data_IF_015304698446
#
_entry.id   IF_015304698446
#
_cell.length_a   1.000
_cell.length_b   1.000
_cell.length_c   1.000
_cell.angle_alpha   90.00
_cell.angle_beta   90.00
_cell.angle_gamma   90.00
#
_symmetry.space_group_name_H-M   'P 1'
#
loop_
_entity.id
_entity.type
_entity.pdbx_description
1 polymer ?
#
# COMPACT_ATOMS: atom_id res chain seq x y z
N UNK A 1 -79.46 21.76 -15.04
CA UNK A 1 -78.71 22.07 -13.98
C UNK A 1 -77.20 21.26 -14.47
N UNK A 2 -75.66 21.78 -14.45
CA UNK A 2 -74.96 21.27 -15.57
C UNK A 2 -74.00 21.53 -13.98
N UNK A 3 -73.68 20.35 -13.28
CA UNK A 3 -72.81 20.64 -12.29
C UNK A 3 -71.13 20.66 -13.06
N UNK A 4 -70.06 21.72 -12.89
CA UNK A 4 -68.65 21.24 -13.43
C UNK A 4 -68.44 21.30 -12.59
N UNK A 5 -67.24 20.04 -12.29
CA UNK A 5 -66.57 19.93 -11.79
C UNK A 5 -65.17 20.10 -12.01
N UNK A 6 -64.30 21.13 -11.22
CA UNK A 6 -62.97 21.68 -11.04
C UNK A 6 -62.25 20.15 -10.90
N UNK A 7 -61.27 19.95 -11.50
CA UNK A 7 -60.03 19.36 -11.42
C UNK A 7 -58.54 19.98 -10.86
N UNK A 8 -58.32 20.06 -9.31
CA UNK A 8 -57.40 21.04 -9.25
C UNK A 8 -56.06 20.11 -9.14
N UNK A 9 -54.91 20.14 -10.23
CA UNK A 9 -54.05 19.74 -10.39
C UNK A 9 -53.27 19.94 -9.59
N UNK A 10 -52.49 18.71 -9.34
CA UNK A 10 -51.80 19.31 -7.95
C UNK A 10 -49.87 19.13 -8.07
N UNK A 11 -49.30 20.11 -8.92
CA UNK A 11 -47.71 19.82 -9.39
C UNK A 11 -47.26 19.51 -8.16
N UNK A 12 -46.65 18.07 -7.75
CA UNK A 12 -45.55 17.98 -7.06
C UNK A 12 -44.26 18.44 -7.62
N UNK A 13 -43.43 19.67 -7.39
CA UNK A 13 -42.45 19.95 -7.69
C UNK A 13 -41.33 18.89 -6.80
N UNK A 14 -41.01 18.42 -7.72
CA UNK A 14 -39.94 17.26 -7.12
C UNK A 14 -38.51 18.14 -7.01
N UNK A 15 -38.09 18.35 -5.79
CA UNK A 15 -36.52 18.83 -5.46
C UNK A 15 -35.43 18.37 -6.79
N UNK A 16 -35.45 18.98 -7.68
CA UNK A 16 -33.83 18.65 -7.87
C UNK A 16 -32.95 18.24 -7.52
N UNK A 17 -32.77 17.13 -6.94
CA UNK A 17 -30.80 16.63 -6.53
C UNK A 17 -29.95 17.41 -7.25
N UNK A 18 -29.31 18.19 -5.97
CA UNK A 18 -27.96 18.91 -6.40
C UNK A 18 -26.87 17.59 -7.11
N UNK A 19 -26.61 18.03 -8.03
CA UNK A 19 -25.66 17.30 -9.26
C UNK A 19 -24.96 17.30 -8.22
N UNK A 20 -24.50 15.96 -8.04
CA UNK A 20 -22.63 15.55 -7.29
C UNK A 20 -21.43 16.50 -8.63
N UNK A 21 -21.17 17.08 -8.00
CA UNK A 21 -19.90 17.65 -7.96
C UNK A 21 -19.09 16.47 -9.38
N UNK A 22 -18.44 16.60 -10.28
CA UNK A 22 -17.54 15.66 -11.14
C UNK A 22 -16.20 15.48 -10.30
N UNK A 23 -15.51 14.47 -10.24
CA UNK A 23 -14.00 14.61 -10.10
C UNK A 23 -13.17 15.24 -10.55
N UNK A 24 -12.92 16.06 -9.76
CA UNK A 24 -11.45 16.49 -10.78
C UNK A 24 -10.50 16.00 -11.73
N UNK A 25 -10.29 16.72 -12.62
CA UNK A 25 -9.18 15.82 -13.88
C UNK A 25 -7.76 15.60 -13.00
N UNK A 26 -7.31 16.43 -12.49
CA UNK A 26 -6.23 16.28 -11.63
C UNK A 26 -6.57 16.25 -10.00
N UNK A 27 -5.56 15.75 -9.27
CA UNK A 27 -5.64 15.87 -8.11
C UNK A 27 -4.57 15.52 -7.58
N UNK A 28 -4.11 16.74 -6.85
CA UNK A 28 -2.64 17.03 -6.26
C UNK A 28 -2.49 16.49 -4.71
N UNK A 29 -1.56 16.16 -4.25
CA UNK A 29 -0.92 16.18 -3.16
C UNK A 29 0.20 16.59 -2.75
N UNK A 30 0.62 16.91 -1.85
CA UNK A 30 2.16 17.78 -1.32
C UNK A 30 2.29 16.35 -0.15
N UNK A 31 3.30 16.05 -0.03
CA UNK A 31 3.74 15.36 0.75
C UNK A 31 4.46 16.60 2.06
N UNK A 32 4.04 15.90 3.59
CA UNK A 32 4.69 16.68 4.56
C UNK A 32 6.12 16.36 4.63
N UNK A 33 6.38 17.04 6.15
CA UNK A 33 7.73 17.01 6.76
C UNK A 33 8.04 15.30 6.77
N UNK A 34 7.28 14.58 7.19
CA UNK A 34 7.70 12.95 7.10
C UNK A 34 7.70 12.39 5.81
N UNK A 35 7.54 13.19 4.59
CA UNK A 35 7.65 12.91 3.44
C UNK A 35 6.54 11.96 2.43
N UNK A 36 4.97 12.15 3.65
CA UNK A 36 4.07 10.99 3.53
C UNK A 36 2.73 12.25 2.98
N UNK A 37 2.28 12.06 2.19
CA UNK A 37 0.92 12.98 2.06
C UNK A 37 -0.12 12.39 3.00
N UNK A 38 -0.79 13.82 3.16
CA UNK A 38 -2.18 13.37 4.20
C UNK A 38 -2.97 14.35 3.93
N UNK A 39 -4.13 13.95 3.77
CA UNK A 39 -5.38 14.11 3.31
C UNK A 39 -6.64 14.44 4.43
N UNK A 40 -7.01 15.32 4.86
CA UNK A 40 -8.48 15.69 5.90
C UNK A 40 -9.52 15.06 5.03
N UNK A 41 -10.07 14.13 5.86
CA UNK A 41 -11.10 12.98 4.87
C UNK A 41 -12.65 12.97 6.26
N UNK A 42 -13.35 13.37 5.29
CA UNK A 42 -14.73 13.73 6.66
C UNK A 42 -15.07 12.14 6.51
N UNK A 43 -15.32 11.18 7.87
CA UNK A 43 -15.83 9.96 7.70
C UNK A 43 -17.31 9.83 8.86
N UNK A 44 -18.39 9.74 8.50
CA UNK A 44 -19.66 10.17 8.85
C UNK A 44 -19.74 11.18 9.86
N UNK A 45 -18.80 10.98 11.43
CA UNK A 45 -19.47 12.13 12.59
C UNK A 45 -17.92 12.91 12.73
N UNK A 46 -17.17 12.55 11.33
CA UNK A 46 -15.32 13.01 12.23
C UNK A 46 -14.80 13.43 10.99
N UNK A 47 -14.13 14.58 11.10
CA UNK A 47 -12.94 14.41 9.96
C UNK A 47 -11.80 14.04 10.78
N UNK A 48 -11.18 12.96 10.24
CA UNK A 48 -10.20 12.30 10.36
C UNK A 48 -8.70 12.96 9.27
N UNK A 49 -7.63 13.09 9.97
CA UNK A 49 -6.19 13.26 9.55
C UNK A 49 -5.56 11.85 8.57
N UNK A 50 -5.62 11.87 7.97
CA UNK A 50 -5.46 10.52 7.31
C UNK A 50 -4.18 10.35 6.09
N UNK A 51 -3.64 9.38 6.78
CA UNK A 51 -2.34 9.56 5.22
C UNK A 51 -2.56 8.34 4.03
N UNK A 52 -2.26 8.87 3.21
CA UNK A 52 -2.18 8.17 1.81
C UNK A 52 -1.11 7.49 1.72
N UNK A 53 -1.43 6.00 1.32
CA UNK A 53 -0.22 5.75 0.58
C UNK A 53 -0.78 4.97 -0.67
N UNK A 54 0.27 4.95 -1.62
CA UNK A 54 0.14 4.09 -2.84
C UNK A 54 0.02 3.09 -3.04
N UNK A 55 0.14 2.15 -1.93
CA UNK A 55 0.00 0.66 -1.97
C UNK A 55 -1.46 0.27 -1.88
N UNK A 56 -1.90 -0.91 -1.59
CA UNK A 56 -2.87 -1.73 -1.35
C UNK A 56 -4.08 -1.59 -2.71
N UNK A 57 -5.33 -2.27 -2.15
CA UNK A 57 -6.60 -2.22 -2.57
C UNK A 57 -6.80 -1.06 -2.59
N UNK A 58 -8.43 -0.82 -2.67
CA UNK A 58 -9.21 0.53 -2.55
C UNK A 58 -9.66 0.12 -0.59
N UNK A 59 -8.86 1.06 -0.04
CA UNK A 59 -9.40 0.40 1.73
C UNK A 59 -9.19 1.83 1.98
N UNK A 60 -9.65 2.14 3.36
CA UNK A 60 -9.63 2.70 4.55
C UNK A 60 -9.58 2.05 5.94
N UNK A 61 -8.02 2.52 6.53
CA UNK A 61 -7.74 1.50 7.70
C UNK A 61 -7.51 2.39 8.46
N UNK A 62 -8.24 2.30 9.84
CA UNK A 62 -7.88 3.39 10.98
C UNK A 62 -8.03 2.64 11.78
N UNK A 63 -7.21 3.14 13.04
CA UNK A 63 -6.87 3.28 14.47
C UNK A 63 -8.24 3.15 15.04
N UNK A 64 -8.32 2.49 16.40
CA UNK A 64 -9.49 1.86 16.80
C UNK A 64 -9.82 3.03 17.58
N UNK A 65 -9.29 4.50 18.16
CA UNK A 65 -9.85 5.53 18.63
C UNK A 65 -10.26 6.44 17.63
N UNK A 66 -9.77 6.81 16.33
CA UNK A 66 -10.27 7.27 15.05
C UNK A 66 -11.69 6.87 14.57
N UNK A 67 -11.46 5.72 14.49
CA UNK A 67 -12.75 4.70 14.48
C UNK A 67 -13.78 4.75 15.30
N UNK A 68 -13.88 5.38 16.36
CA UNK A 68 -14.71 5.69 17.31
C UNK A 68 -15.32 6.63 16.93
N UNK A 69 -14.00 7.52 17.49
CA UNK A 69 -14.74 8.90 17.39
C UNK A 69 -15.71 9.05 15.66
N UNK A 70 -15.41 8.54 14.56
CA UNK A 70 -16.47 8.68 13.39
C UNK A 70 -17.40 7.79 13.75
N UNK A 71 -18.38 7.17 14.44
CA UNK A 71 -19.06 6.15 15.02
C UNK A 71 -19.50 5.28 14.15
N UNK A 72 -18.12 4.71 13.61
CA UNK A 72 -17.90 2.88 12.92
C UNK A 72 -18.40 2.14 13.68
N UNK A 73 -19.64 1.31 13.28
CA UNK A 73 -19.63 0.03 14.00
C UNK A 73 -19.25 -1.13 12.68
N UNK A 74 -19.09 -2.02 12.99
CA UNK A 74 -18.58 -3.43 12.53
C UNK A 74 -19.89 -3.80 12.16
N UNK A 75 -19.85 -4.42 11.01
CA UNK A 75 -21.16 -5.30 10.32
C UNK A 75 -21.47 -6.15 11.21
N UNK A 76 -23.14 -6.25 11.47
CA UNK A 76 -23.34 -7.16 12.28
C UNK A 76 -22.70 -8.99 12.06
N UNK A 77 -22.52 -9.63 13.26
CA UNK A 77 -21.96 -11.10 13.27
C UNK A 77 -20.73 -11.14 12.16
N UNK A 78 -20.17 -10.42 10.93
CA UNK A 78 -19.40 -10.88 10.62
C UNK A 78 -18.38 -10.03 10.70
N UNK A 79 -18.72 -8.75 10.90
CA UNK A 79 -17.61 -7.59 11.17
C UNK A 79 -16.65 -7.00 12.09
N UNK A 80 -16.29 -8.20 12.71
CA UNK A 80 -15.34 -8.47 13.89
C UNK A 80 -14.45 -9.81 13.74
N UNK A 81 -13.28 -10.11 13.61
CA UNK A 81 -12.24 -11.09 13.20
C UNK A 81 -11.05 -10.69 14.27
N UNK A 82 -10.44 -11.58 14.93
CA UNK A 82 -9.58 -11.97 16.19
C UNK A 82 -8.36 -12.87 15.13
N UNK A 83 -7.63 -12.27 14.72
CA UNK A 83 -5.88 -12.99 14.12
C UNK A 83 -5.19 -13.28 15.63
N UNK A 84 -4.87 -14.22 15.56
CA UNK A 84 -3.63 -14.77 17.04
C UNK A 84 -2.50 -14.90 15.85
N UNK A 85 -1.21 -14.29 16.09
CA UNK A 85 -0.11 -15.30 15.58
C UNK A 85 1.05 -14.19 16.56
N UNK A 86 2.10 -14.78 16.56
CA UNK A 86 2.99 -14.32 16.97
C UNK A 86 4.04 -13.15 16.96
N UNK A 87 3.94 -12.85 15.70
CA UNK A 87 4.53 -11.41 14.83
C UNK A 87 3.36 -10.14 15.48
N UNK A 88 2.64 -10.50 15.93
CA UNK A 88 1.60 -9.49 16.52
C UNK A 88 1.92 -8.96 18.04
N UNK A 89 2.01 -8.03 18.12
CA UNK A 89 2.55 -7.58 19.66
C UNK A 89 0.99 -7.88 20.99
N UNK A 90 2.09 -8.51 21.20
CA UNK A 90 1.02 -9.13 22.59
C UNK A 90 0.12 -10.34 21.57
N UNK A 91 0.38 -10.85 21.18
CA UNK A 91 -0.05 -12.23 20.38
C UNK A 91 -1.33 -12.44 19.26
N UNK A 92 -2.18 -11.11 19.74
CA UNK A 92 -3.26 -10.83 18.82
C UNK A 92 -3.97 -9.48 18.48
N UNK A 93 -4.81 -9.84 17.49
CA UNK A 93 -4.90 -8.31 16.62
C UNK A 93 -6.33 -8.57 16.32
N UNK A 94 -7.85 -7.53 17.04
CA UNK A 94 -8.73 -7.50 16.66
C UNK A 94 -9.65 -6.58 15.15
N UNK A 95 -9.43 -7.46 14.07
CA UNK A 95 -9.72 -6.23 13.00
C UNK A 95 -11.15 -6.63 12.91
N UNK A 96 -11.96 -4.92 12.81
CA UNK A 96 -13.73 -4.51 12.42
C UNK A 96 -13.71 -3.90 11.31
N UNK A 97 -14.66 -4.14 10.68
CA UNK A 97 -15.23 -3.73 8.95
C UNK A 97 -15.98 -3.33 8.77
N UNK A 98 -16.51 -1.95 7.85
CA UNK A 98 -17.61 -1.99 7.44
C UNK A 98 -16.91 -1.60 5.83
N UNK A 99 -18.50 -1.20 5.68
CA UNK A 99 -18.54 -0.03 4.30
C UNK A 99 -18.54 1.16 4.98
N UNK A 100 -17.68 2.75 4.77
CA UNK A 100 -18.06 3.48 5.16
C UNK A 100 -17.78 4.78 3.83
N UNK A 101 -19.13 5.30 3.85
CA UNK A 101 -19.05 6.69 2.84
C UNK A 101 -18.17 7.43 3.48
N UNK A 102 -16.87 7.87 2.79
CA UNK A 102 -15.87 8.94 2.71
C UNK A 102 -16.07 10.22 1.83
N UNK A 103 -16.12 11.05 2.36
CA UNK A 103 -15.26 12.46 1.48
C UNK A 103 -14.02 12.98 1.91
N UNK A 104 -13.09 12.83 0.93
CA UNK A 104 -11.77 13.29 1.09
C UNK A 104 -11.75 14.90 0.29
N UNK A 105 -11.21 15.98 1.56
CA UNK A 105 -11.50 16.97 1.27
C UNK A 105 -10.74 17.79 -0.46
N UNK A 106 -11.48 18.61 -0.95
CA UNK A 106 -11.54 18.83 -2.85
C UNK A 106 -12.00 17.44 -3.60
N UNK A 107 -12.72 16.17 -3.02
CA UNK A 107 -12.82 14.90 -3.70
C UNK A 107 -14.87 14.90 -3.90
N UNK A 108 -14.80 14.49 -4.25
CA UNK A 108 -16.34 13.72 -4.09
C UNK A 108 -16.34 13.00 -3.14
N UNK A 109 -17.68 12.30 -2.79
CA UNK A 109 -17.77 11.07 -1.56
C UNK A 109 -17.91 10.16 -2.46
N UNK A 110 -17.19 9.05 -1.91
CA UNK A 110 -17.14 7.68 -2.35
C UNK A 110 -17.28 6.55 -1.02
N UNK A 111 -17.85 5.34 -1.26
CA UNK A 111 -18.07 4.40 -0.56
C UNK A 111 -16.54 3.45 -0.40
N UNK A 112 -16.04 2.98 0.63
CA UNK A 112 -14.89 2.33 0.64
C UNK A 112 -15.14 1.52 1.34
N UNK A 113 -15.06 0.26 1.30
CA UNK A 113 -14.31 -0.94 2.88
C UNK A 113 -13.39 -0.51 3.72
N UNK A 114 -13.66 -0.51 4.92
CA UNK A 114 -12.81 0.38 6.15
C UNK A 114 -12.95 -0.80 7.17
N UNK A 115 -11.96 -0.90 7.13
CA UNK A 115 -11.30 -1.53 8.34
C UNK A 115 -10.40 -0.79 9.62
N UNK A 116 -10.95 -1.48 11.09
CA UNK A 116 -10.40 -0.74 12.14
C UNK A 116 -10.09 -1.76 12.85
N UNK A 117 -8.46 -1.49 13.84
CA UNK A 117 -8.01 -2.57 14.13
C UNK A 117 -7.81 -2.00 15.56
N UNK A 118 -7.69 -3.09 16.75
CA UNK A 118 -7.50 -2.20 18.59
C UNK A 118 -5.67 -2.03 18.23
N UNK A 119 -5.14 -1.89 17.40
CA UNK A 119 -3.64 -1.70 17.30
C UNK A 119 -3.65 -0.62 17.16
N UNK A 120 -2.55 0.78 16.68
CA UNK A 120 -2.18 1.32 16.10
C UNK A 120 -1.28 0.81 14.50
N UNK A 121 -2.04 1.44 13.51
CA UNK A 121 -1.84 1.34 12.25
C UNK A 121 -0.67 2.21 11.89
N UNK A 122 -0.85 3.94 11.97
CA UNK A 122 -0.36 4.77 12.21
C UNK A 122 0.23 5.71 13.49
N UNK A 123 0.62 6.06 13.76
CA UNK A 123 1.06 6.74 14.85
C UNK A 123 1.08 7.95 14.76
N UNK A 124 1.18 8.76 13.29
CA UNK A 124 1.45 10.02 12.73
C UNK A 124 -0.07 10.06 12.33
N UNK A 125 -0.98 9.44 12.29
CA UNK A 125 -2.36 10.07 10.92
C UNK A 125 -3.53 9.07 12.36
N UNK A 126 -4.32 9.45 11.83
CA UNK A 126 -5.36 8.49 12.55
C UNK A 126 -6.08 7.48 11.63
N UNK A 127 -5.23 7.58 10.10
CA UNK A 127 -5.56 6.17 9.53
C UNK A 127 -4.62 6.03 7.70
N UNK A 128 -4.49 5.48 7.13
CA UNK A 128 -4.27 4.90 6.18
C UNK A 128 -5.42 4.75 4.98
N UNK A 129 -5.57 5.90 3.77
CA UNK A 129 -6.07 5.52 2.69
C UNK A 129 -5.42 5.46 1.55
N UNK A 130 -5.63 4.59 0.42
CA UNK A 130 -5.02 3.94 -0.60
C UNK A 130 -5.50 5.02 -1.43
N UNK A 131 -4.58 5.18 -2.53
CA UNK A 131 -4.74 6.45 -3.40
C UNK A 131 -5.80 5.89 -4.31
N UNK A 132 -6.15 4.41 -4.95
CA UNK A 132 -6.82 4.00 -5.35
C UNK A 132 -8.61 4.36 -4.91
N UNK A 133 -8.72 4.88 -3.76
CA UNK A 133 -10.05 5.40 -2.98
C UNK A 133 -10.16 6.27 -3.82
N UNK A 134 -9.63 7.51 -3.93
CA UNK A 134 -9.22 9.09 -4.51
C UNK A 134 -10.20 8.65 -5.51
N UNK A 135 -11.28 9.87 -5.93
CA UNK A 135 -12.33 10.19 -6.96
C UNK A 135 -11.43 10.80 -8.29
N UNK A 136 -10.42 10.51 -8.55
CA UNK A 136 -9.89 11.62 -9.60
C UNK A 136 -9.36 11.10 -10.85
N UNK A 137 -9.34 11.74 -12.08
CA UNK A 137 -8.60 10.98 -13.28
C UNK A 137 -7.11 10.53 -13.25
N UNK A 138 -6.48 11.39 -12.63
CA UNK A 138 -5.09 12.22 -12.48
C UNK A 138 -4.91 11.70 -10.87
N UNK A 139 -3.95 11.51 -9.98
CA UNK A 139 -3.56 11.73 -8.42
C UNK A 139 -1.82 12.04 -8.83
N UNK A 140 -1.72 13.54 -8.38
CA UNK A 140 -0.40 13.49 -8.67
C UNK A 140 0.44 13.69 -6.61
N UNK A 141 1.12 12.80 -6.33
CA UNK A 141 2.00 13.00 -4.89
C UNK A 141 2.98 14.00 -5.99
N UNK A 142 3.28 15.07 -4.96
CA UNK A 142 4.30 16.44 -5.28
C UNK A 142 5.46 16.46 -4.04
N UNK A 143 6.44 15.70 -3.92
CA UNK A 143 7.13 15.31 -2.82
C UNK A 143 8.83 16.50 -2.79
N UNK A 144 8.82 17.52 -4.13
CA UNK A 144 9.35 18.59 -3.91
C UNK A 144 9.64 18.63 -5.63
N UNK A 145 10.48 20.17 -5.62
CA UNK A 145 10.59 20.48 -7.18
C UNK A 145 11.28 19.92 -7.94
N UNK A 146 10.94 19.68 -9.66
CA UNK A 146 11.20 18.76 -9.94
C UNK A 146 12.95 19.00 -10.76
N UNK A 147 14.05 18.65 -10.29
CA UNK A 147 15.41 19.11 -10.81
C UNK A 147 15.40 19.07 -11.76
N UNK A 148 16.52 19.91 -12.25
CA UNK A 148 16.99 19.34 -13.78
C UNK A 148 17.65 18.82 -14.09
N UNK A 149 17.36 17.91 -15.08
CA UNK A 149 17.59 16.46 -16.08
C UNK A 149 16.82 14.93 -15.20
N UNK A 150 15.82 15.84 -14.71
CA UNK A 150 14.83 14.37 -14.13
C UNK A 150 14.44 13.65 -15.08
N UNK A 151 13.89 12.64 -15.66
CA UNK A 151 13.89 11.65 -16.53
C UNK A 151 12.06 11.29 -15.74
N UNK A 152 11.26 10.55 -16.56
CA UNK A 152 10.17 10.22 -16.76
C UNK A 152 10.35 8.72 -16.80
N UNK A 153 9.70 7.75 -16.34
CA UNK A 153 9.64 6.26 -16.44
C UNK A 153 8.17 6.14 -16.33
N UNK A 154 7.51 5.88 -16.69
CA UNK A 154 6.05 4.87 -17.14
C UNK A 154 5.72 3.20 -16.62
N UNK A 155 5.28 3.57 -15.62
CA UNK A 155 4.62 1.85 -15.35
C UNK A 155 3.55 1.97 -15.70
N UNK A 156 3.43 0.50 -16.61
CA UNK A 156 2.00 0.17 -17.10
C UNK A 156 0.86 -0.48 -15.87
N UNK A 157 -0.50 0.12 -15.31
CA UNK A 157 -0.98 -0.36 -14.35
C UNK A 157 -1.14 -1.90 -15.32
N UNK A 158 -1.07 -2.90 -15.08
CA UNK A 158 -1.00 -4.40 -15.02
C UNK A 158 -1.29 -5.69 -14.42
N UNK A 159 -1.66 -5.23 -13.07
CA UNK A 159 -1.19 -6.13 -11.93
C UNK A 159 -2.86 -6.12 -11.38
N UNK A 160 -2.65 -6.77 -9.81
CA UNK A 160 -3.94 -7.00 -9.51
C UNK A 160 -4.43 -5.57 -8.31
N UNK A 161 -5.72 -5.51 -8.76
CA UNK A 161 -5.91 -4.08 -7.78
C UNK A 161 -6.04 -2.86 -8.79
N UNK A 162 -6.90 -1.76 -8.01
CA UNK A 162 -6.77 -0.59 -8.85
C UNK A 162 -5.04 0.13 -9.32
N UNK A 163 -3.77 -0.27 -8.70
CA UNK A 163 -3.02 0.09 -8.21
C UNK A 163 -1.64 -0.68 -8.81
N UNK A 164 -2.19 -1.73 -9.14
CA UNK A 164 -1.32 -3.20 -9.12
C UNK A 164 -0.26 -2.96 -10.55
N UNK A 165 1.08 -3.19 -10.23
CA UNK A 165 1.90 -3.11 -11.40
C UNK A 165 2.32 -5.18 -11.37
N UNK A 166 2.78 -5.59 -12.61
CA UNK A 166 3.17 -6.59 -12.40
C UNK A 166 4.49 -6.74 -13.70
N UNK A 167 5.50 -7.60 -13.51
CA UNK A 167 6.81 -7.97 -14.42
C UNK A 167 6.91 -8.96 -14.09
N UNK A 168 7.91 -9.55 -14.91
CA UNK A 168 8.48 -10.85 -15.31
C UNK A 168 9.26 -11.25 -14.84
N UNK A 169 10.19 -12.03 -13.73
CA UNK A 169 11.80 -12.30 -13.98
C UNK A 169 11.68 -13.75 -14.13
N UNK A 170 12.36 -14.54 -15.38
CA UNK A 170 12.47 -15.93 -15.15
C UNK A 170 10.73 -16.62 -15.45
N UNK A 171 10.21 -17.53 -14.95
CA UNK A 171 9.53 -17.92 -14.98
C UNK A 171 8.03 -17.31 -13.49
N UNK A 172 8.35 -16.19 -13.41
CA UNK A 172 7.85 -15.74 -12.03
C UNK A 172 7.12 -14.51 -12.24
N UNK A 173 5.90 -14.43 -12.00
CA UNK A 173 5.40 -12.92 -12.12
C UNK A 173 5.16 -12.25 -11.20
N UNK A 174 5.64 -11.24 -10.90
CA UNK A 174 5.68 -10.92 -9.87
C UNK A 174 5.17 -9.19 -9.36
N UNK A 175 4.18 -9.45 -8.20
CA UNK A 175 3.55 -8.05 -8.65
C UNK A 175 4.49 -7.21 -7.30
N UNK A 176 4.12 -5.76 -7.54
CA UNK A 176 5.37 -4.60 -8.05
C UNK A 176 3.73 -3.04 -7.03
N UNK A 177 4.33 -3.56 -6.22
CA UNK A 177 3.88 -2.04 -5.23
C UNK A 177 4.89 -0.82 -5.04
N UNK A 178 3.90 0.82 -5.21
CA UNK A 178 5.25 1.60 -4.47
C UNK A 178 4.45 2.01 -3.31
N UNK A 179 5.53 2.80 -2.32
CA UNK A 179 5.30 2.41 -0.82
C UNK A 179 5.92 3.56 0.00
N UNK A 180 5.74 4.64 0.03
CA UNK A 180 6.44 5.81 0.61
C UNK A 180 6.47 5.52 2.27
N UNK A 181 5.96 4.66 2.81
CA UNK A 181 5.72 4.32 4.50
C UNK A 181 7.29 3.34 4.74
N UNK A 182 7.75 2.56 3.31
CA UNK A 182 8.71 1.81 3.93
C UNK A 182 10.23 2.05 3.85
N UNK A 183 11.12 2.49 4.48
CA UNK A 183 12.07 3.43 4.28
C UNK A 183 13.19 2.42 2.95
N UNK A 184 13.16 1.17 3.15
CA UNK A 184 13.30 0.35 2.20
C UNK A 184 12.71 -0.69 1.26
N UNK A 185 13.26 -0.78 0.31
CA UNK A 185 12.70 -1.56 -0.58
C UNK A 185 12.60 -3.36 -0.21
N UNK A 186 11.41 -3.89 -0.15
CA UNK A 186 11.36 -5.07 0.87
C UNK A 186 10.05 -5.81 -0.39
N UNK A 187 10.51 -7.21 0.02
CA UNK A 187 9.98 -8.55 -1.16
C UNK A 187 10.20 -9.82 0.02
N UNK A 188 8.63 -10.39 -0.63
CA UNK A 188 8.58 -11.85 -0.05
C UNK A 188 10.04 -12.72 -0.82
N UNK A 189 9.87 -14.12 0.07
CA UNK A 189 11.08 -14.89 -0.32
C UNK A 189 11.18 -15.48 -1.73
N UNK A 190 10.30 -15.44 -2.15
CA UNK A 190 9.89 -16.16 -3.38
C UNK A 190 10.56 -15.19 -4.14
N UNK A 191 10.37 -13.64 -4.30
CA UNK A 191 10.50 -12.41 -5.48
C UNK A 191 11.87 -12.27 -4.71
N UNK A 192 12.44 -12.33 -3.89
CA UNK A 192 13.75 -12.19 -3.64
C UNK A 192 14.82 -13.37 -4.00
N UNK A 193 14.29 -14.65 -3.76
CA UNK A 193 14.75 -15.81 -4.57
C UNK A 193 14.83 -15.60 -6.30
N UNK A 194 13.46 -15.39 -7.08
CA UNK A 194 13.39 -14.71 -8.53
C UNK A 194 14.86 -13.87 -8.78
N UNK A 195 14.93 -12.30 -7.62
CA UNK A 195 16.20 -11.32 -7.97
C UNK A 195 17.30 -12.10 -7.85
N UNK A 196 17.25 -13.63 -7.04
CA UNK A 196 18.99 -13.53 -6.96
C UNK A 196 19.16 -14.64 -8.28
N UNK A 197 18.25 -15.43 -8.63
CA UNK A 197 17.98 -16.55 -9.95
C UNK A 197 18.33 -15.30 -11.16
N UNK A 198 17.51 -14.04 -11.56
CA UNK A 198 18.20 -13.18 -12.57
C UNK A 198 19.21 -12.51 -12.02
N UNK A 199 20.23 -13.10 -11.36
CA UNK A 199 21.62 -12.52 -11.47
C UNK A 199 21.51 -10.86 -10.91
N UNK A 200 20.15 -10.15 -10.49
CA UNK A 200 19.87 -8.76 -10.24
C UNK A 200 20.35 -8.40 -8.86
N UNK A 201 20.70 -9.19 -7.75
CA UNK A 201 20.99 -9.05 -6.34
C UNK A 201 21.92 -10.46 -5.85
N UNK A 202 22.59 -10.33 -4.90
CA UNK A 202 23.22 -11.85 -4.14
C UNK A 202 22.73 -11.55 -2.50
N UNK A 203 23.04 -12.66 -2.04
CA UNK A 203 22.37 -12.64 -0.38
C UNK A 203 23.26 -12.44 0.56
N UNK A 204 23.19 -11.25 1.04
CA UNK A 204 24.47 -10.92 2.37
C UNK A 204 23.59 -11.84 3.57
N UNK A 205 24.82 -12.12 4.33
CA UNK A 205 25.01 -12.46 5.62
C UNK A 205 24.25 -11.38 7.14
N UNK A 206 23.82 -10.69 6.43
CA UNK A 206 22.63 -9.36 7.73
C UNK A 206 21.03 -9.68 7.46
N UNK A 207 20.90 -9.18 8.65
CA UNK A 207 19.32 -9.21 9.00
C UNK A 207 18.89 -7.81 9.40
N UNK A 208 17.65 -7.61 9.00
CA UNK A 208 16.67 -6.22 9.37
C UNK A 208 15.69 -6.54 9.62
N UNK A 209 14.80 -5.60 9.82
CA UNK A 209 13.56 -5.31 10.12
C UNK A 209 13.06 -4.23 9.23
N UNK A 210 11.52 -5.01 8.57
CA UNK A 210 10.94 -4.02 8.23
C UNK A 210 9.73 -3.92 9.42
N UNK A 211 9.02 -2.78 9.45
CA UNK A 211 7.80 -2.11 10.21
C UNK A 211 6.92 -1.58 9.42
N UNK A 212 6.39 -2.40 9.02
CA UNK A 212 4.88 -2.43 7.99
C UNK A 212 4.10 -1.45 9.06
N UNK A 213 3.84 -1.96 10.80
CA UNK A 213 2.49 -1.11 11.30
C UNK A 213 3.64 -0.78 12.70
N UNK A 214 2.86 0.38 13.45
CA UNK A 214 3.87 0.70 14.84
C UNK A 214 3.75 -0.94 15.84
N UNK A 215 4.77 -1.50 16.29
CA UNK A 215 4.88 -2.60 16.83
C UNK A 215 5.29 -4.04 16.31
N UNK A 216 4.95 -3.65 14.90
CA UNK A 216 5.64 -4.78 14.37
C UNK A 216 6.99 -4.55 13.32
N UNK A 217 7.58 -5.93 13.76
CA UNK A 217 8.92 -6.19 13.55
C UNK A 217 8.94 -7.14 12.60
N UNK A 218 8.86 -7.08 11.23
CA UNK A 218 9.18 -8.40 10.32
C UNK A 218 10.57 -8.54 10.06
N UNK A 219 11.45 -9.78 9.94
CA UNK A 219 12.69 -10.12 9.72
C UNK A 219 12.99 -10.50 8.44
N UNK A 220 14.20 -9.58 8.32
CA UNK A 220 13.96 -9.71 6.39
C UNK A 220 15.96 -10.27 5.86
N UNK A 221 16.50 -10.71 5.28
CA UNK A 221 17.81 -10.83 4.97
C UNK A 221 17.89 -9.62 3.92
N UNK A 222 18.99 -8.75 3.58
CA UNK A 222 19.62 -8.36 3.22
C UNK A 222 20.06 -8.96 1.65
N UNK A 223 19.57 -8.03 0.84
CA UNK A 223 20.28 -8.65 -0.74
C UNK A 223 20.83 -6.93 -1.06
N UNK A 224 21.91 -7.70 -1.63
CA UNK A 224 22.92 -6.92 -2.10
C UNK A 224 23.11 -6.80 -3.90
N UNK A 225 22.08 -5.84 -4.04
CA UNK A 225 21.91 -5.15 -5.63
C UNK A 225 23.70 -5.59 -6.54
N UNK A 226 23.17 -6.12 -7.46
CA UNK A 226 24.54 -5.95 -8.45
C UNK A 226 24.66 -4.40 -9.11
N UNK A 227 25.87 -3.92 -9.40
CA UNK A 227 26.18 -2.68 -9.85
C UNK A 227 25.28 -2.36 -10.67
N UNK A 228 24.63 -1.18 -11.58
CA UNK A 228 23.87 -1.05 -12.22
C UNK A 228 22.44 -1.75 -12.18
N UNK A 229 21.56 -2.57 -11.25
CA UNK A 229 21.08 -3.52 -11.54
C UNK A 229 19.27 -2.65 -11.36
N UNK A 230 18.89 -3.02 -12.54
CA UNK A 230 17.34 -2.15 -12.09
C UNK A 230 16.39 -3.00 -12.19
N UNK A 231 14.98 -2.87 -11.78
CA UNK A 231 14.05 -3.51 -12.06
C UNK A 231 12.65 -2.26 -12.81
N UNK A 232 12.29 -2.61 -13.78
CA UNK A 232 11.19 -1.61 -14.47
C UNK A 232 11.52 -0.28 -14.88
N UNK A 233 13.09 -0.37 -15.00
CA UNK A 233 13.99 1.26 -14.28
C UNK A 233 13.98 2.06 -13.57
N UNK A 234 13.39 1.20 -12.25
CA UNK A 234 14.39 2.04 -11.52
C UNK A 234 15.55 1.00 -10.68
N UNK A 235 16.07 1.90 -10.17
CA UNK A 235 17.56 1.55 -9.52
C UNK A 235 17.29 0.38 -8.20
N UNK A 236 17.67 -0.91 -8.17
CA UNK A 236 18.01 -1.52 -7.26
C UNK A 236 18.66 -0.94 -6.07
N UNK A 237 18.41 -0.79 -4.72
CA UNK A 237 19.34 -0.43 -3.67
C UNK A 237 19.39 -1.23 -2.46
N UNK A 238 18.34 -0.85 -1.47
CA UNK A 238 18.32 -1.30 -0.39
C UNK A 238 17.12 -2.39 -0.48
N UNK A 239 18.20 -4.02 0.03
CA UNK A 239 16.64 -4.77 -0.83
C UNK A 239 16.02 -5.76 0.24
N UNK A 240 15.45 -5.98 1.17
CA UNK A 240 15.19 -6.94 1.98
C UNK A 240 14.22 -7.89 1.80
N UNK A 241 14.31 -9.07 1.97
CA UNK A 241 13.91 -10.47 1.21
C UNK A 241 13.42 -10.77 2.52
N UNK A 242 12.08 -11.05 2.63
CA UNK A 242 11.14 -11.59 3.97
C UNK A 242 11.96 -13.10 4.26
N UNK A 243 11.90 -13.27 5.62
CA UNK A 243 12.45 -14.62 6.64
C UNK A 243 11.72 -14.96 7.18
N UNK A 244 11.90 -15.99 7.94
CA UNK A 244 11.10 -16.83 9.24
C UNK A 244 12.14 -15.98 10.52
N UNK A 245 11.98 -15.80 11.52
CA UNK A 245 12.06 -15.92 12.78
C UNK A 245 13.68 -16.56 13.29
N UNK A 246 13.01 -17.94 12.39
CA UNK A 246 14.35 -19.11 12.88
C UNK A 246 14.96 -18.86 11.78
N UNK A 247 15.16 -18.53 10.29
CA UNK A 247 16.04 -17.77 9.39
C UNK A 247 16.98 -17.00 9.74
N UNK A 248 16.46 -15.59 10.34
CA UNK A 248 17.11 -14.52 10.84
C UNK A 248 17.82 -15.18 11.60
N UNK A 249 17.57 -16.11 12.81
CA UNK A 249 18.67 -16.21 13.68
C UNK A 249 19.64 -16.76 13.60
N UNK A 250 19.80 -17.97 12.50
CA UNK A 250 20.70 -18.27 11.47
C UNK A 250 21.68 -17.82 10.78
N UNK A 251 21.22 -16.92 10.18
CA UNK A 251 22.03 -15.79 9.26
C UNK A 251 23.00 -14.89 10.04
N UNK A 252 22.13 -14.54 11.48
CA UNK A 252 22.09 -13.76 12.36
C UNK A 252 24.09 -14.65 12.78
N UNK A 253 23.61 -16.10 13.14
CA UNK A 253 24.52 -16.55 13.84
C UNK A 253 26.03 -16.72 12.94
N UNK A 254 25.77 -17.07 11.56
CA UNK A 254 26.34 -17.41 10.88
C UNK A 254 27.40 -15.86 10.51
N UNK A 255 26.91 -14.60 10.53
CA UNK A 255 27.64 -13.73 10.74
C UNK A 255 28.61 -13.48 11.62
N UNK A 256 28.18 -14.01 12.75
CA UNK A 256 29.14 -13.84 13.78
C UNK A 256 29.86 -14.93 14.33
N UNK A 257 29.82 -16.24 13.04
CA UNK A 257 30.97 -17.14 13.00
C UNK A 257 30.58 -18.26 14.07
N UNK A 258 29.42 -17.75 14.78
CA UNK A 258 28.79 -18.98 15.74
C UNK A 258 28.09 -20.17 14.90
N UNK A 259 27.71 -20.25 13.94
CA UNK A 259 27.44 -21.16 13.22
C UNK A 259 27.86 -22.69 13.34
N UNK A 260 27.34 -23.96 14.34
CA UNK A 260 27.85 -24.83 14.20
C UNK A 260 27.58 -26.15 12.89
N UNK A 261 26.61 -25.70 12.62
CA UNK A 261 26.11 -26.11 11.23
C UNK A 261 27.03 -25.68 9.90
N UNK A 262 28.36 -26.84 9.29
CA UNK A 262 29.11 -25.94 8.47
C UNK A 262 28.30 -26.63 6.77
N UNK A 263 27.31 -27.31 6.82
CA UNK A 263 26.78 -28.27 5.38
C UNK A 263 25.74 -27.61 4.59
N UNK A 264 24.82 -27.02 5.49
CA UNK A 264 23.67 -26.50 4.54
C UNK A 264 23.36 -25.06 4.34
N UNK A 265 24.56 -24.19 4.27
CA UNK A 265 24.56 -22.66 4.16
C UNK A 265 24.27 -22.02 2.87
N UNK A 266 23.77 -22.76 1.55
CA UNK A 266 23.23 -22.69 0.43
C UNK A 266 21.93 -22.98 0.00
N UNK A 267 21.64 -23.85 1.07
CA UNK A 267 20.11 -24.46 0.40
C UNK A 267 18.99 -24.10 1.33
N UNK A 268 18.42 -22.94 0.81
CA UNK A 268 16.99 -22.37 1.26
C UNK A 268 16.25 -23.51 0.66
N UNK A 269 15.88 -24.31 1.70
CA UNK A 269 14.54 -25.33 1.18
C UNK A 269 13.50 -24.41 0.98
N UNK A 270 12.72 -23.93 0.44
CA UNK A 270 11.85 -22.94 -0.19
C UNK A 270 10.76 -24.61 -0.59
N UNK A 271 9.89 -24.88 0.73
CA UNK A 271 9.61 -26.28 0.26
C UNK A 271 8.20 -25.33 0.27
N UNK A 272 7.86 -25.53 -1.21
CA UNK A 272 6.95 -24.70 -2.13
C UNK A 272 6.28 -25.88 -2.34
N UNK A 273 4.60 -25.68 -1.17
CA UNK A 273 3.82 -26.92 -1.27
C UNK A 273 2.98 -26.13 -2.84
N UNK A 274 2.72 -26.89 -3.64
CA UNK A 274 2.12 -26.70 -5.41
C UNK A 274 0.91 -26.60 -5.02
N UNK A 275 0.15 -27.07 -4.32
CA UNK A 275 -1.25 -27.16 -3.92
C UNK A 275 -2.12 -26.31 -3.02
N UNK A 276 -1.72 -24.94 -2.38
CA UNK A 276 -1.67 -23.56 -2.20
C UNK A 276 -1.58 -22.26 -2.68
N UNK A 277 -1.63 -22.36 -3.89
CA UNK A 277 -1.76 -21.26 -4.77
C UNK A 277 -2.28 -19.58 -3.97
N UNK A 278 -2.77 -19.31 -3.39
CA UNK A 278 -3.55 -18.54 -2.69
C UNK A 278 -2.51 -17.86 -1.75
N UNK A 279 -2.04 -16.59 -1.52
CA UNK A 279 -1.13 -15.94 -0.83
C UNK A 279 0.15 -16.19 -1.28
N UNK A 280 1.23 -16.83 -2.19
CA UNK A 280 2.16 -16.69 -2.02
C UNK A 280 2.56 -16.12 -3.22
N UNK A 281 2.01 -15.43 -4.20
CA UNK A 281 2.65 -14.53 -5.62
C UNK A 281 3.71 -14.15 -4.82
N UNK A 282 4.46 -13.65 -5.51
CA UNK A 282 5.72 -13.08 -5.52
C UNK A 282 5.46 -11.76 -5.37
N UNK A 283 5.53 -11.22 -4.51
CA UNK A 283 6.06 -9.52 -4.62
C UNK A 283 6.80 -8.23 -4.40
N UNK A 284 6.61 -7.14 -4.63
CA UNK A 284 8.21 -6.29 -4.29
C UNK A 284 7.59 -5.25 -3.82
N UNK A 285 7.93 -4.60 -2.67
CA UNK A 285 7.16 -3.28 -2.29
C UNK A 285 8.76 -2.45 -2.47
N UNK A 286 8.22 -1.21 -3.46
CA UNK A 286 9.50 -0.24 -4.07
C UNK A 286 9.20 0.66 -2.60
N UNK A 287 10.17 0.64 -2.07
CA UNK A 287 10.44 2.00 -0.92
C UNK A 287 11.10 2.77 -0.99
N UNK A 288 11.19 4.20 -0.01
CA UNK A 288 12.13 5.36 -0.04
C UNK A 288 13.24 5.44 -0.73
N UNK A 289 14.38 4.22 -0.45
CA UNK A 289 15.62 3.88 -1.02
C UNK A 289 15.18 4.50 -2.63
N UNK A 290 14.38 4.04 -3.31
CA UNK A 290 13.85 4.58 -4.53
C UNK A 290 13.39 5.80 -5.01
N UNK A 291 12.18 5.88 -4.12
CA UNK A 291 11.34 6.49 -4.28
C UNK A 291 11.52 8.09 -3.93
N UNK A 292 12.29 8.34 -2.89
CA UNK A 292 12.96 9.65 -2.71
C UNK A 292 13.55 10.49 -3.64
N UNK A 293 14.22 9.65 -4.49
CA UNK A 293 14.71 10.25 -6.07
C UNK A 293 13.62 10.70 -7.07
N UNK A 294 11.79 11.03 -6.62
CA UNK A 294 11.35 11.26 -7.33
C UNK A 294 10.87 12.77 -6.91
N UNK A 295 10.56 13.82 -7.89
CA UNK A 295 9.84 14.87 -7.93
C UNK A 295 8.68 14.68 -7.26
N UNK A 296 7.83 13.70 -8.22
CA UNK A 296 6.30 13.36 -8.42
C UNK A 296 6.33 11.64 -8.76
N UNK A 297 4.83 11.67 -7.79
CA UNK A 297 4.74 10.26 -8.33
C UNK A 297 2.99 10.38 -8.56
N UNK A 298 2.59 10.33 -10.28
CA UNK A 298 1.20 10.08 -10.62
C UNK A 298 0.30 9.02 -10.97
N UNK A 299 -0.26 9.07 -9.88
CA UNK A 299 -1.57 7.59 -10.76
C UNK A 299 -2.53 8.21 -11.18
N UNK A 300 -2.01 7.49 -12.92
CA UNK A 300 -3.09 8.22 -13.96
C UNK A 300 -3.85 7.04 -14.34
N UNK A 301 -5.01 6.74 -13.85
CA UNK A 301 -6.33 6.11 -13.52
C UNK A 301 -6.84 6.23 -14.95
N UNK A 302 -7.39 7.35 -15.38
CA UNK A 302 -7.57 7.11 -17.16
C UNK A 302 -6.40 6.61 -18.31
N UNK A 303 -5.29 6.21 -17.44
CA UNK A 303 -4.40 6.03 -18.71
C UNK A 303 -3.52 4.24 -18.44
N UNK A 304 -4.27 3.80 -16.85
CA UNK A 304 -4.04 2.78 -16.72
C UNK A 304 -2.62 2.48 -16.44
N UNK A 305 -1.75 3.80 -15.49
CA UNK A 305 0.02 3.80 -15.81
C UNK A 305 0.28 4.48 -14.17
N UNK A 306 1.58 4.36 -14.33
CA UNK A 306 1.97 5.15 -12.43
C UNK A 306 2.93 5.85 -13.83
N UNK A 307 3.04 7.20 -13.41
CA UNK A 307 4.10 8.37 -13.96
C UNK A 307 5.06 8.72 -12.60
N UNK A 308 6.56 8.64 -13.05
CA UNK A 308 7.44 8.81 -12.30
C UNK A 308 8.14 9.77 -12.19
N UNK A 309 8.47 11.18 -12.05
CA UNK A 309 9.87 12.23 -12.44
C UNK A 309 10.59 11.62 -11.71
N UNK A 310 11.98 11.32 -11.90
CA UNK A 310 12.81 11.00 -11.22
C UNK A 310 14.06 11.40 -11.18
N UNK A 311 15.05 11.85 -10.70
CA UNK A 311 16.42 11.90 -11.14
C UNK A 311 17.25 10.77 -10.30
N UNK A 312 17.44 10.00 -10.87
CA UNK A 312 18.80 8.77 -9.96
C UNK A 312 19.76 9.28 -10.11
N UNK A 313 20.59 9.32 -9.26
CA UNK A 313 22.11 9.40 -9.21
C UNK A 313 22.93 7.69 -9.07
#
# INVERSE_FOLDING_TARGET
MRALAAVAALLLAVPAAAARPAPPAVFTLKTGASGNPYLPVAVKNATLNIRIALSFDTALILNQAPATRAGLKPFPFLGKRTFKNAMIPGGEATFRFNLASITPAGLPPKKVPAVWVSRAIADDADGILTVGALKADRIDVVMRDTPPGSQTLILKKNGSGETGITTRLGDEEIDISLELNSPTTVMNARAGAALVAAGLARRANAVGYWRPFPGVALPWQRLEPRAGATLLGLPLRQLGSRVSESEARRIAAAARGTSTDSDDADTITVSADRRKKRGREPWILIGRDVLDDCSRISFDRANERWVLTCKFS
#
